data_IF_148435973829
#
_entry.id   IF_148435973829
#
_cell.length_a   1.000
_cell.length_b   1.000
_cell.length_c   1.000
_cell.angle_alpha   90.00
_cell.angle_beta   90.00
_cell.angle_gamma   90.00
#
_symmetry.space_group_name_H-M   'P 1'
#
loop_
_entity.id
_entity.type
_entity.pdbx_description
1 polymer ?
#
# COMPACT_ATOMS: atom_id res chain seq x y z
N UNK A 1 15.53 14.09 -7.42
CA UNK A 1 16.09 14.68 -6.45
C UNK A 1 18.10 14.86 -6.70
N UNK A 2 18.59 13.45 -6.57
CA UNK A 2 19.85 12.68 -6.07
C UNK A 2 20.18 13.05 -7.84
N UNK A 3 19.18 12.08 -8.66
CA UNK A 3 19.40 12.56 -10.15
C UNK A 3 19.62 13.51 -10.35
N UNK A 4 18.95 14.87 -10.19
CA UNK A 4 18.55 16.10 -10.94
C UNK A 4 20.16 16.98 -10.25
N UNK A 5 20.59 16.81 -9.14
CA UNK A 5 22.08 17.74 -8.97
C UNK A 5 22.96 17.13 -9.19
N UNK A 6 23.45 15.71 -9.78
CA UNK A 6 24.36 14.87 -10.02
C UNK A 6 24.71 15.36 -11.49
N UNK A 7 23.31 15.30 -11.88
CA UNK A 7 23.25 15.85 -13.73
C UNK A 7 22.78 17.07 -13.74
N UNK A 8 23.11 18.02 -12.69
CA UNK A 8 23.83 19.90 -12.77
C UNK A 8 25.26 19.98 -12.80
N UNK A 9 26.15 18.47 -12.10
CA UNK A 9 27.52 18.50 -12.00
C UNK A 9 27.77 18.42 -10.63
N UNK A 10 27.00 18.87 -9.63
CA UNK A 10 27.61 18.74 -8.71
C UNK A 10 28.09 16.65 -8.48
N UNK A 11 28.86 17.66 -7.03
CA UNK A 11 29.47 15.67 -6.62
C UNK A 11 28.81 15.20 -5.80
N UNK A 12 28.62 13.75 -5.93
CA UNK A 12 27.93 12.92 -5.46
C UNK A 12 27.49 12.87 -3.88
N UNK A 13 28.74 12.93 -3.47
CA UNK A 13 29.18 13.35 -1.86
C UNK A 13 28.04 14.59 -0.94
N UNK A 14 28.19 15.46 -1.91
CA UNK A 14 27.75 16.94 -1.71
C UNK A 14 26.45 16.82 -1.78
N UNK A 15 26.16 16.01 -2.88
CA UNK A 15 24.15 15.74 -2.73
C UNK A 15 23.55 14.87 -2.36
N UNK A 16 24.04 14.09 -1.85
CA UNK A 16 23.68 13.25 -0.61
C UNK A 16 23.84 14.32 0.67
N UNK A 17 24.92 14.90 0.40
CA UNK A 17 24.54 15.93 1.82
C UNK A 17 23.52 16.47 2.09
N UNK A 18 23.46 17.18 0.84
CA UNK A 18 22.27 18.41 0.64
C UNK A 18 20.84 17.28 0.73
N UNK A 19 20.65 16.33 -0.02
CA UNK A 19 19.89 15.27 0.66
C UNK A 19 19.38 14.81 1.74
N UNK A 20 20.48 15.01 2.59
CA UNK A 20 20.33 14.58 4.10
C UNK A 20 19.52 15.48 5.33
N UNK A 21 19.93 16.93 4.72
CA UNK A 21 20.03 18.21 5.50
C UNK A 21 18.77 18.49 4.80
N UNK A 22 18.06 18.54 3.66
CA UNK A 22 16.60 18.38 3.29
C UNK A 22 15.56 17.03 3.67
N UNK A 23 16.25 16.29 4.20
CA UNK A 23 15.20 15.16 4.72
C UNK A 23 13.91 15.70 5.94
N UNK A 24 13.06 15.49 5.16
CA UNK A 24 11.75 15.58 6.39
C UNK A 24 11.67 14.61 7.71
N UNK A 25 12.24 13.29 7.22
CA UNK A 25 11.67 12.24 8.32
C UNK A 25 13.18 11.70 8.74
N UNK A 26 13.56 11.23 10.00
CA UNK A 26 14.53 10.72 10.80
C UNK A 26 15.33 9.95 9.69
N UNK A 27 13.99 8.75 9.13
CA UNK A 27 14.46 7.76 8.69
C UNK A 27 15.45 7.88 7.56
N UNK A 28 15.07 8.89 6.66
CA UNK A 28 15.43 9.39 5.36
C UNK A 28 17.10 10.34 5.96
N UNK A 29 17.12 11.02 6.92
CA UNK A 29 18.68 11.85 7.46
C UNK A 29 19.39 10.65 7.66
N UNK A 30 18.94 9.53 8.34
CA UNK A 30 20.23 8.65 9.25
C UNK A 30 20.33 8.04 8.03
N UNK A 31 19.41 7.50 6.97
CA UNK A 31 20.11 6.98 5.34
C UNK A 31 21.26 7.22 4.86
N UNK A 32 20.44 9.00 4.74
CA UNK A 32 21.72 9.83 3.65
C UNK A 32 23.17 10.05 4.17
N UNK A 33 22.83 10.44 5.52
CA UNK A 33 24.24 10.30 7.01
C UNK A 33 24.88 9.26 6.31
N UNK A 34 24.45 8.19 6.85
CA UNK A 34 25.24 6.91 6.83
C UNK A 34 25.67 6.60 5.43
N UNK A 35 25.20 6.84 4.36
CA UNK A 35 25.53 6.94 2.61
C UNK A 35 26.78 7.53 2.63
N UNK A 36 26.61 9.12 3.10
CA UNK A 36 27.45 9.81 2.99
C UNK A 36 29.05 9.47 3.79
N UNK A 37 28.63 8.84 4.65
CA UNK A 37 30.00 8.80 5.67
C UNK A 37 30.39 7.42 4.86
N UNK A 38 29.96 6.50 4.38
CA UNK A 38 30.46 5.43 3.62
C UNK A 38 31.20 6.04 2.28
N UNK A 39 30.96 6.70 1.22
CA UNK A 39 30.93 7.14 0.32
C UNK A 39 32.12 8.19 0.34
N UNK A 40 32.10 8.68 1.57
CA UNK A 40 33.24 9.80 2.13
C UNK A 40 34.69 8.93 2.53
N UNK A 41 34.02 7.68 3.01
CA UNK A 41 35.22 6.76 3.34
C UNK A 41 35.98 5.94 2.33
N UNK A 42 35.43 6.38 1.20
CA UNK A 42 35.91 5.61 -0.19
C UNK A 42 35.13 4.16 -0.69
N UNK A 43 34.03 3.95 0.41
CA UNK A 43 33.35 3.19 -0.37
C UNK A 43 32.31 3.45 -1.62
N UNK A 44 32.09 2.23 -2.38
CA UNK A 44 31.39 2.62 -3.84
C UNK A 44 30.13 2.58 -3.05
N UNK A 45 29.16 3.61 -3.54
CA UNK A 45 27.60 4.05 -3.28
C UNK A 45 26.48 2.69 -3.31
N UNK A 46 27.09 1.89 -4.42
CA UNK A 46 25.57 0.74 -4.47
C UNK A 46 26.58 -0.09 -3.32
N UNK A 47 27.79 -0.47 -2.75
CA UNK A 47 27.87 -1.26 -1.41
C UNK A 47 26.91 -0.40 -0.13
N UNK A 48 27.63 0.82 -0.38
CA UNK A 48 26.92 1.56 1.24
C UNK A 48 25.05 1.68 0.93
N UNK A 49 24.85 1.26 -0.16
CA UNK A 49 22.96 0.96 -0.63
C UNK A 49 22.38 -0.25 -0.29
N UNK A 50 23.61 -1.81 -0.40
CA UNK A 50 23.22 -2.32 0.14
C UNK A 50 23.13 -2.19 1.70
N UNK A 51 23.79 -1.94 2.49
CA UNK A 51 23.67 -1.56 3.67
C UNK A 51 22.17 -1.41 4.22
N UNK A 52 21.36 -0.87 3.39
CA UNK A 52 20.17 -0.13 3.51
C UNK A 52 18.90 -0.46 2.92
N UNK A 53 18.52 -2.06 2.73
CA UNK A 53 17.85 -2.88 1.92
C UNK A 53 16.34 -2.80 2.19
N UNK A 54 16.04 -1.70 3.50
CA UNK A 54 14.55 -1.14 3.37
C UNK A 54 14.60 0.57 2.65
N UNK A 55 15.21 1.04 2.12
CA UNK A 55 15.34 2.08 1.46
C UNK A 55 15.71 1.59 -0.29
N UNK A 56 16.47 0.51 -0.40
CA UNK A 56 16.66 -0.09 -1.88
C UNK A 56 16.70 -0.81 -1.92
N UNK A 57 15.49 -2.03 -3.24
CA UNK A 57 15.69 -3.28 -3.84
C UNK A 57 16.99 -3.28 -4.39
N UNK A 58 16.92 -4.62 -4.62
CA UNK A 58 18.21 -5.02 -5.59
C UNK A 58 18.09 -4.81 -7.00
N UNK A 59 17.01 -4.29 -7.64
CA UNK A 59 17.12 -4.08 -8.70
C UNK A 59 17.61 -2.42 -8.86
N UNK A 60 17.83 -1.94 -8.00
CA UNK A 60 17.92 -0.28 -7.92
C UNK A 60 19.64 -0.18 -7.54
N UNK A 61 19.74 -0.89 -6.49
CA UNK A 61 21.73 -1.32 -6.34
C UNK A 61 22.29 -1.58 -7.42
N UNK A 62 21.93 -2.94 -8.73
CA UNK A 62 22.55 -3.19 -9.65
C UNK A 62 22.64 -2.49 -10.26
N UNK A 63 21.76 -1.41 -10.67
CA UNK A 63 21.57 -0.43 -11.66
C UNK A 63 22.81 0.12 -11.27
N UNK A 64 22.46 0.72 -10.08
CA UNK A 64 23.65 1.77 -9.35
C UNK A 64 24.76 1.34 -9.50
N UNK A 65 25.31 0.06 -9.09
CA UNK A 65 26.31 -0.46 -9.52
C UNK A 65 27.03 -0.25 -11.41
N UNK A 66 25.92 -0.72 -11.89
CA UNK A 66 26.20 -0.36 -13.17
C UNK A 66 26.40 0.60 -13.70
N UNK A 67 26.32 1.93 -13.04
CA UNK A 67 26.71 3.21 -13.47
C UNK A 67 27.83 3.27 -12.88
N UNK A 68 28.47 2.88 -11.92
CA UNK A 68 29.27 2.82 -11.07
C UNK A 68 30.67 2.33 -12.03
N UNK A 69 30.12 1.24 -12.73
CA UNK A 69 31.40 0.56 -13.32
C UNK A 69 31.69 1.56 -14.37
N UNK A 70 30.18 2.06 -15.16
CA UNK A 70 29.85 2.47 -16.80
C UNK A 70 30.75 3.48 -16.60
N UNK A 71 30.46 4.47 -15.37
CA UNK A 71 31.08 5.97 -14.79
C UNK A 71 29.95 6.63 -15.60
N UNK A 72 28.72 5.85 -15.45
CA UNK A 72 27.60 6.99 -16.65
C UNK A 72 26.74 6.96 -15.66
N UNK A 73 27.08 7.45 -14.11
CA UNK A 73 26.16 7.58 -13.13
C UNK A 73 24.61 8.92 -13.28
N UNK A 74 25.17 9.73 -14.21
CA UNK A 74 24.14 10.52 -14.09
C UNK A 74 22.74 9.91 -14.91
N UNK A 75 23.20 8.92 -15.93
CA UNK A 75 22.20 8.38 -16.98
C UNK A 75 21.59 7.59 -16.47
N UNK A 76 22.28 6.57 -15.55
CA UNK A 76 21.65 5.70 -14.60
C UNK A 76 20.95 6.37 -13.33
N UNK A 77 21.28 7.53 -12.99
CA UNK A 77 20.32 8.06 -11.70
C UNK A 77 18.80 8.90 -12.51
N UNK A 78 19.45 9.28 -13.08
CA UNK A 78 17.74 9.83 -14.28
C UNK A 78 16.67 8.82 -14.56
N UNK A 79 17.58 7.27 -14.98
CA UNK A 79 16.39 6.41 -15.36
C UNK A 79 16.04 5.85 -14.31
N UNK A 80 16.78 5.67 -12.91
CA UNK A 80 16.02 5.17 -11.71
C UNK A 80 15.08 6.17 -11.43
N UNK A 81 14.96 7.67 -11.49
CA UNK A 81 14.45 8.64 -11.17
C UNK A 81 12.92 8.61 -12.31
N UNK A 82 13.21 8.62 -13.39
CA UNK A 82 11.84 8.19 -14.27
C UNK A 82 11.53 6.85 -13.63
N UNK A 83 12.05 5.59 -13.37
CA UNK A 83 11.44 4.71 -13.16
C UNK A 83 10.44 4.66 -12.02
N UNK A 84 11.05 5.47 -10.64
CA UNK A 84 10.25 5.36 -9.41
C UNK A 84 9.24 6.55 -9.48
N UNK A 85 9.25 7.79 -10.59
CA UNK A 85 8.01 8.81 -10.43
C UNK A 85 7.45 7.85 -11.04
N UNK A 86 7.37 6.99 -12.05
CA UNK A 86 6.31 6.36 -12.99
C UNK A 86 5.17 5.49 -12.33
N UNK A 87 6.33 4.55 -11.27
CA UNK A 87 5.71 4.14 -9.89
C UNK A 87 5.15 4.61 -8.96
N UNK A 88 5.83 5.78 -8.51
CA UNK A 88 4.74 6.60 -7.76
C UNK A 88 3.10 6.97 -8.33
N UNK A 89 3.61 7.12 -9.21
CA UNK A 89 1.97 7.89 -10.09
C UNK A 89 1.41 6.35 -10.46
N UNK A 90 1.46 5.31 -11.33
CA UNK A 90 0.56 4.34 -10.97
C UNK A 90 0.31 3.66 -9.81
N UNK A 91 1.39 3.95 -8.52
CA UNK A 91 0.64 3.62 -7.26
C UNK A 91 -0.76 4.86 -6.93
N UNK A 92 -0.46 6.03 -7.04
CA UNK A 92 -1.44 6.91 -6.82
C UNK A 92 -2.43 7.06 -7.39
N UNK A 93 -2.77 6.66 -9.14
CA UNK A 93 -3.72 6.34 -9.50
C UNK A 93 -4.72 5.32 -8.77
N UNK A 94 -3.97 3.86 -8.64
CA UNK A 94 -4.89 2.96 -8.20
C UNK A 94 -5.32 3.09 -6.40
N UNK A 95 -4.58 4.14 -5.91
CA UNK A 95 -5.18 4.26 -4.56
C UNK A 95 -6.48 5.51 -4.85
N UNK A 96 -6.48 6.47 -5.76
CA UNK A 96 -7.12 7.31 -6.11
C UNK A 96 -8.42 6.79 -7.18
N UNK A 97 -8.53 5.64 -7.53
CA UNK A 97 -9.27 4.66 -7.83
C UNK A 97 -10.31 3.46 -6.72
N UNK A 98 -9.23 3.15 -5.61
CA UNK A 98 -9.82 2.88 -4.36
C UNK A 98 -10.30 3.83 -3.61
N UNK A 99 -10.06 4.59 -3.54
CA UNK A 99 -10.57 5.58 -2.49
C UNK A 99 -12.05 5.86 -2.52
N UNK A 100 -12.92 5.63 -3.83
CA UNK A 100 -14.71 5.54 -3.79
C UNK A 100 -15.33 4.37 -2.93
N UNK A 101 -14.45 3.04 -3.73
CA UNK A 101 -15.01 1.98 -3.49
C UNK A 101 -14.86 2.22 -1.66
N UNK A 102 -13.76 2.63 -1.13
CA UNK A 102 -13.58 2.09 0.68
C UNK A 102 -14.48 3.37 1.49
N UNK A 103 -14.86 4.31 0.65
CA UNK A 103 -15.57 4.97 1.45
C UNK A 103 -17.20 4.92 1.40
N UNK A 104 -17.38 4.56 0.21
CA UNK A 104 -18.87 4.19 0.09
C UNK A 104 -19.20 2.95 0.97
N UNK A 105 -18.16 1.46 0.76
CA UNK A 105 -18.58 0.23 1.36
C UNK A 105 -18.48 0.52 2.83
N UNK A 106 -18.02 1.29 3.49
CA UNK A 106 -17.94 2.28 4.96
C UNK A 106 -19.02 2.95 5.43
N UNK A 107 -19.65 3.77 4.65
CA UNK A 107 -21.05 4.56 4.48
C UNK A 107 -21.91 3.71 4.45
N UNK A 108 -22.31 2.78 3.76
CA UNK A 108 -22.84 1.51 3.74
C UNK A 108 -23.30 0.55 4.66
N UNK A 109 -22.20 0.07 5.16
CA UNK A 109 -22.28 -0.75 5.94
C UNK A 109 -22.03 -0.09 7.13
N UNK A 110 -22.22 0.95 7.65
CA UNK A 110 -22.42 2.04 8.70
C UNK A 110 -23.84 2.51 8.93
N UNK A 111 -24.09 2.47 7.90
CA UNK A 111 -25.77 3.08 7.77
C UNK A 111 -26.53 2.03 8.27
N UNK A 112 -26.72 1.01 7.24
CA UNK A 112 -26.66 -0.49 7.97
C UNK A 112 -26.91 -0.92 9.23
N UNK A 113 -25.63 -0.75 9.37
CA UNK A 113 -25.39 -1.22 10.93
C UNK A 113 -26.36 -0.62 11.90
N UNK A 114 -26.27 0.94 11.64
CA UNK A 114 -26.77 1.89 12.81
C UNK A 114 -27.97 1.64 12.63
N UNK A 115 -28.85 1.83 11.61
CA UNK A 115 -30.73 0.93 10.98
C UNK A 115 -31.16 -0.16 11.58
N UNK A 116 -30.06 -1.25 11.50
CA UNK A 116 -30.10 -2.49 12.28
C UNK A 116 -30.04 -2.66 13.54
N UNK A 117 -29.01 -2.04 14.51
CA UNK A 117 -29.03 -1.37 15.99
C UNK A 117 -30.17 -0.76 16.41
N UNK A 118 -30.18 0.47 16.11
CA UNK A 118 -31.04 1.83 16.36
C UNK A 118 -32.71 1.54 16.02
N UNK A 119 -32.79 1.06 14.61
CA UNK A 119 -34.46 1.45 14.32
C UNK A 119 -34.97 0.24 14.18
N UNK A 120 -34.52 -0.77 13.96
CA UNK A 120 -35.06 -2.14 13.73
C UNK A 120 -35.83 -2.38 14.89
N UNK A 121 -35.58 -2.38 16.25
CA UNK A 121 -35.95 -2.91 17.42
C UNK A 121 -36.89 -2.36 17.74
N UNK A 122 -37.03 -0.82 17.45
CA UNK A 122 -38.20 0.55 17.69
C UNK A 122 -39.66 -0.60 16.99
N UNK A 123 -39.39 -1.37 15.84
CA UNK A 123 -40.20 -1.72 15.16
C UNK A 123 -41.13 -2.79 15.97
N UNK A 124 -40.44 -3.40 16.85
CA UNK A 124 -40.69 -4.33 17.78
C UNK A 124 -41.69 -4.31 18.93
N UNK A 125 -41.66 -2.77 19.36
CA UNK A 125 -42.46 -2.67 20.25
C UNK A 125 -44.37 -1.81 19.62
N UNK A 126 -44.24 -1.26 18.08
CA UNK A 126 -45.23 -0.81 17.47
C UNK A 126 -45.69 -1.89 17.21
N UNK A 127 -45.28 -3.45 16.48
CA UNK A 127 -46.01 -4.61 16.51
C UNK A 127 -46.66 -5.20 17.58
N UNK A 128 -45.84 -5.22 18.86
CA UNK A 128 -46.58 -5.48 19.76
C UNK A 128 -48.22 -5.08 20.43
N UNK A 129 -48.33 -3.66 19.90
CA UNK A 129 -49.42 -3.00 20.29
C UNK A 129 -50.13 -2.81 19.22
N UNK A 130 -49.83 -4.03 18.15
CA UNK A 130 -50.99 -4.23 16.84
C UNK A 130 -51.55 -5.54 17.24
N UNK A 131 -51.81 -6.18 18.25
CA UNK A 131 -52.23 -7.93 18.66
C UNK A 131 -52.23 -8.76 17.27
N UNK A 132 -51.11 -8.37 16.30
CA UNK A 132 -51.02 -9.47 14.94
C UNK A 132 -49.70 -9.86 15.22
N UNK A 133 -49.88 -11.23 14.66
CA UNK A 133 -48.29 -11.72 14.78
C UNK A 133 -47.43 -11.24 14.03
N UNK A 134 -46.00 -11.05 13.82
CA UNK A 134 -45.05 -11.04 13.22
C UNK A 134 -45.20 -11.61 12.20
N UNK A 135 -44.67 -11.47 10.85
CA UNK A 135 -44.37 -12.23 9.37
C UNK A 135 -43.24 -12.79 9.90
N UNK A 136 -42.62 -14.23 9.53
CA UNK A 136 -41.70 -14.56 9.27
C UNK A 136 -40.53 -13.55 8.80
N UNK A 137 -40.51 -13.12 8.11
CA UNK A 137 -39.40 -12.37 7.14
C UNK A 137 -38.99 -11.30 8.57
N UNK A 138 -39.96 -10.35 9.40
CA UNK A 138 -39.85 -9.55 10.23
C UNK A 138 -39.23 -10.39 11.62
N UNK A 139 -39.69 -11.70 11.66
CA UNK A 139 -39.06 -12.04 12.66
C UNK A 139 -37.37 -12.19 12.66
N UNK A 140 -37.30 -12.86 11.43
CA UNK A 140 -35.90 -13.05 11.00
C UNK A 140 -34.94 -11.98 11.19
N UNK A 141 -35.64 -10.58 10.89
CA UNK A 141 -34.67 -9.25 10.50
C UNK A 141 -34.52 -8.84 11.80
N UNK A 142 -35.29 -8.87 13.06
CA UNK A 142 -35.26 -8.99 14.16
C UNK A 142 -34.34 -9.92 15.04
N UNK A 143 -34.82 -11.22 14.52
CA UNK A 143 -33.34 -11.85 15.09
C UNK A 143 -32.37 -11.45 14.73
N UNK A 144 -31.72 -11.50 13.66
CA UNK A 144 -30.44 -10.50 12.99
C UNK A 144 -29.75 -9.22 13.67
N UNK A 145 -30.92 -8.43 13.49
CA UNK A 145 -30.55 -7.37 14.41
C UNK A 145 -30.34 -7.42 16.27
N UNK A 146 -31.06 -8.60 16.95
CA UNK A 146 -30.95 -8.60 18.03
C UNK A 146 -29.80 -9.38 18.48
N UNK A 147 -29.36 -10.03 17.77
CA UNK A 147 -28.02 -10.66 17.78
C UNK A 147 -26.79 -9.92 17.08
N UNK A 148 -26.81 -8.87 16.29
CA UNK A 148 -25.53 -7.65 15.65
C UNK A 148 -25.44 -6.69 17.45
N UNK A 149 -26.70 -7.02 17.88
CA UNK A 149 -26.66 -5.28 18.96
C UNK A 149 -26.00 -6.49 20.71
N UNK A 150 -26.12 -7.66 20.67
CA UNK A 150 -25.44 -8.54 21.30
C UNK A 150 -24.49 -8.90 21.38
N UNK A 151 -23.56 -9.09 20.19
CA UNK A 151 -22.73 -9.26 19.62
C UNK A 151 -21.42 -8.14 18.80
N UNK A 152 -22.09 -7.33 18.73
CA UNK A 152 -21.27 -6.30 18.18
C UNK A 152 -19.57 -5.79 18.38
N UNK A 153 -18.96 -6.38 19.59
CA UNK A 153 -17.47 -6.54 19.69
C UNK A 153 -17.50 -7.67 18.90
N UNK A 154 -18.14 -9.34 18.57
CA UNK A 154 -17.79 -10.03 17.84
C UNK A 154 -17.61 -9.91 16.18
N UNK A 155 -18.56 -8.82 15.67
CA UNK A 155 -18.18 -8.05 14.54
C UNK A 155 -17.34 -7.04 14.32
N UNK A 156 -17.08 -6.31 15.13
CA UNK A 156 -15.31 -5.70 14.97
C UNK A 156 -14.35 -6.44 14.88
N UNK A 157 -14.33 -7.52 15.92
CA UNK A 157 -13.01 -8.42 16.07
C UNK A 157 -13.38 -9.75 14.86
N UNK A 158 -14.36 -9.90 14.07
CA UNK A 158 -14.26 -10.35 13.03
C UNK A 158 -13.64 -9.24 11.64
N UNK A 159 -14.01 -7.95 11.71
CA UNK A 159 -13.58 -7.32 10.56
C UNK A 159 -12.36 -7.25 10.93
N UNK A 160 -11.54 -6.86 12.14
CA UNK A 160 -10.19 -6.52 12.32
C UNK A 160 -9.11 -7.58 12.56
N UNK A 161 -10.24 -8.91 12.68
CA UNK A 161 -9.62 -10.51 12.22
C UNK A 161 -9.23 -11.08 10.96
N UNK A 162 -10.67 -10.70 10.09
CA UNK A 162 -9.92 -10.34 8.78
C UNK A 162 -9.22 -9.92 8.27
N UNK A 163 -9.11 -8.48 8.43
CA UNK A 163 -7.78 -7.53 7.55
C UNK A 163 -6.34 -7.49 8.06
N UNK A 164 -6.65 -7.88 9.65
CA UNK A 164 -5.13 -8.36 10.58
C UNK A 164 -4.73 -9.75 10.22
N UNK A 165 -5.72 -11.10 9.37
CA UNK A 165 -5.47 -11.84 9.20
C UNK A 165 -4.76 -12.30 7.81
N UNK A 166 -5.84 -11.41 6.70
CA UNK A 166 -5.47 -10.96 5.26
C UNK A 166 -3.62 -10.41 5.42
N UNK A 167 -3.64 -9.29 6.01
CA UNK A 167 -2.18 -8.68 6.30
C UNK A 167 -0.90 -9.75 7.18
N UNK A 168 -1.46 -10.34 7.84
CA UNK A 168 -0.47 -11.55 8.52
C UNK A 168 -0.32 -12.79 7.02
N UNK A 169 -1.48 -12.91 6.45
CA UNK A 169 -0.81 -14.27 5.51
C UNK A 169 -0.29 -13.68 4.26
N UNK A 170 -0.40 -12.19 4.15
CA UNK A 170 0.48 -11.82 2.77
C UNK A 170 1.83 -11.78 2.83
N UNK A 171 2.23 -11.80 4.83
CA UNK A 171 3.46 -11.80 5.26
C UNK A 171 3.90 -13.57 4.57
N UNK A 172 3.40 -14.62 4.93
CA UNK A 172 3.60 -15.39 4.62
C UNK A 172 4.02 -15.83 3.26
N UNK A 173 5.33 -16.92 2.97
CA UNK A 173 5.38 -17.18 1.60
C UNK A 173 4.63 -17.57 0.86
N UNK A 174 3.76 -18.96 1.07
CA UNK A 174 2.80 -19.59 0.58
C UNK A 174 1.54 -18.73 0.13
N UNK A 175 1.36 -17.60 1.08
CA UNK A 175 0.27 -16.94 1.16
C UNK A 175 0.37 -15.46 0.30
N UNK A 176 1.05 -15.28 0.45
CA UNK A 176 1.76 -14.01 -0.89
C UNK A 176 1.38 -14.47 -2.18
N UNK A 177 1.86 -15.94 -2.56
CA UNK A 177 1.78 -16.53 -3.88
C UNK A 177 0.19 -17.20 -4.17
N UNK A 178 -0.07 -17.37 -3.33
CA UNK A 178 -1.84 -18.09 -3.33
C UNK A 178 -2.67 -16.42 -3.66
N UNK A 179 -2.40 -15.94 -2.49
CA UNK A 179 -2.93 -14.21 -2.81
C UNK A 179 -2.73 -13.00 -4.67
N UNK A 180 -1.56 -13.24 -4.51
CA UNK A 180 -0.86 -13.49 -6.00
C UNK A 180 -1.78 -13.92 -7.30
N UNK A 181 -1.98 -15.22 -7.35
CA UNK A 181 -2.53 -16.20 -8.17
C UNK A 181 -4.22 -15.89 -7.74
N UNK A 182 -4.87 -15.43 -7.15
CA UNK A 182 -6.05 -15.09 -6.59
C UNK A 182 -6.40 -13.74 -7.04
N UNK A 183 -5.71 -12.50 -6.84
CA UNK A 183 -5.47 -11.20 -7.39
C UNK A 183 -5.58 -11.01 -8.87
N UNK A 184 -4.95 -12.30 -9.25
CA UNK A 184 -4.89 -12.13 -11.18
C UNK A 184 -6.36 -12.80 -11.41
N UNK A 185 -6.98 -13.52 -11.27
CA UNK A 185 -8.12 -14.39 -11.40
C UNK A 185 -9.55 -13.51 -11.30
N UNK A 186 -8.91 -12.54 -9.92
CA UNK A 186 -10.29 -11.66 -10.04
C UNK A 186 -10.46 -10.56 -11.79
N UNK A 187 -12.11 -11.36 -11.86
CA UNK A 187 -12.09 -10.64 -13.50
C UNK A 187 -12.06 -8.99 -13.53
N UNK A 188 -12.10 -8.03 -12.67
CA UNK A 188 -12.17 -6.67 -12.95
C UNK A 188 -10.45 -6.22 -12.70
N UNK A 189 -9.63 -6.77 -11.76
CA UNK A 189 -8.46 -6.25 -11.59
C UNK A 189 -7.02 -7.10 -12.03
N UNK A 190 -7.49 -8.59 -12.54
CA UNK A 190 -6.33 -9.39 -13.21
C UNK A 190 -6.02 -8.82 -14.98
N UNK A 191 -7.06 -8.13 -15.28
CA UNK A 191 -6.27 -7.17 -16.83
C UNK A 191 -5.67 -6.38 -16.67
N UNK A 192 -5.81 -5.52 -14.94
CA UNK A 192 -5.29 -4.05 -14.59
C UNK A 192 -3.93 -4.68 -14.13
N UNK A 193 -3.77 -6.09 -13.43
CA UNK A 193 -2.51 -6.22 -12.56
C UNK A 193 -1.58 -6.50 -14.08
N UNK A 194 -2.14 -7.56 -15.08
CA UNK A 194 -1.60 -7.88 -16.30
C UNK A 194 -0.75 -6.84 -16.78
N UNK A 195 -1.43 -5.85 -16.84
CA UNK A 195 -1.19 -4.17 -17.77
C UNK A 195 0.09 -3.89 -16.76
N UNK A 196 -0.25 -3.51 -16.23
CA UNK A 196 1.03 -2.72 -15.08
C UNK A 196 1.98 -4.02 -15.14
N UNK A 197 2.19 -5.15 -15.17
CA UNK A 197 3.33 -5.82 -14.56
C UNK A 197 4.05 -6.19 -16.26
N UNK A 198 3.19 -5.66 -17.45
CA UNK A 198 3.66 -5.82 -19.07
C UNK A 198 4.22 -4.44 -18.77
N UNK A 199 3.58 -3.57 -18.86
CA UNK A 199 4.06 -1.87 -18.29
C UNK A 199 5.53 -2.04 -17.97
N UNK A 200 5.74 -2.69 -16.58
CA UNK A 200 6.88 -2.43 -15.31
C UNK A 200 8.07 -3.01 -16.40
N UNK A 201 7.72 -4.64 -16.99
CA UNK A 201 8.92 -5.10 -17.82
C UNK A 201 9.29 -4.45 -19.15
N UNK A 202 8.14 -3.85 -19.60
CA UNK A 202 8.66 -2.83 -21.10
C UNK A 202 9.75 -1.86 -21.05
N UNK A 203 9.36 -1.72 -19.34
CA UNK A 203 10.33 0.20 -19.34
C UNK A 203 11.77 -0.21 -18.50
N UNK A 204 11.73 -1.82 -17.99
CA UNK A 204 13.42 -2.08 -17.61
C UNK A 204 14.14 -2.14 -18.98
N UNK A 205 13.30 -2.93 -19.63
CA UNK A 205 13.58 -3.38 -21.55
C UNK A 205 13.96 -2.11 -22.26
N UNK A 206 13.48 -0.73 -22.27
CA UNK A 206 13.55 -0.08 -23.17
C UNK A 206 14.54 0.71 -22.98
#
# INVERSE_FOLDING_TARGET
QLATMVGAGLALLESLEVLGEQAETPGMKATCAKLSNDVRGGSDLSVAMEGCPKAFDELYISMVRAGEVSGQMDIILERLADYQEANEALRREIKSAMTYPVVSMVLVTGITMFLMIGVVPGFKEVFASLDSELPAITQFVLGVSEWMRAQWMVMLAMIFGTVGGIFMFKKTETGALLFDKLSLQVPVFGPLFRKVSLARFSRTFA
#
